data_IF_861458835226
#
_entry.id   IF_861458835226
#
_cell.length_a   1.000
_cell.length_b   1.000
_cell.length_c   1.000
_cell.angle_alpha   90.00
_cell.angle_beta   90.00
_cell.angle_gamma   90.00
#
_symmetry.space_group_name_H-M   'P 1'
#
loop_
_entity.id
_entity.type
_entity.pdbx_description
1 polymer ?
#
# COMPACT_ATOMS: atom_id res chain seq x y z
N UNK A 1 79.68 0.89 -9.50
CA UNK A 1 78.95 -1.24 -9.30
C UNK A 1 77.64 -0.98 -9.98
N UNK A 2 77.34 -1.85 -10.85
CA UNK A 2 76.63 -2.15 -12.42
C UNK A 2 75.57 -3.37 -11.30
N UNK A 3 74.46 -3.29 -11.36
CA UNK A 3 73.50 -4.49 -11.18
C UNK A 3 73.05 -5.16 -12.04
N UNK A 4 73.16 -6.26 -12.04
CA UNK A 4 73.02 -6.99 -12.88
C UNK A 4 71.70 -7.59 -13.15
N UNK A 5 70.42 -7.47 -14.17
CA UNK A 5 69.57 -8.30 -14.61
C UNK A 5 69.72 -9.56 -14.26
N UNK A 6 69.18 -10.69 -13.92
CA UNK A 6 68.65 -11.94 -14.41
C UNK A 6 67.41 -12.31 -15.20
N UNK A 7 67.64 -12.67 -16.65
CA UNK A 7 65.96 -12.89 -16.91
C UNK A 7 65.88 -13.97 -16.32
N UNK A 8 64.24 -14.01 -15.94
CA UNK A 8 63.69 -14.74 -15.68
C UNK A 8 63.26 -16.11 -17.01
N UNK A 9 63.78 -17.03 -16.44
CA UNK A 9 63.21 -17.96 -17.86
C UNK A 9 61.70 -18.23 -17.51
N UNK A 10 60.77 -18.24 -18.70
CA UNK A 10 59.50 -18.86 -19.21
C UNK A 10 59.68 -20.50 -19.18
N UNK A 11 59.23 -21.33 -17.92
CA UNK A 11 58.65 -22.19 -18.61
C UNK A 11 57.22 -22.38 -19.09
N UNK A 12 57.25 -23.31 -20.66
CA UNK A 12 56.14 -23.39 -20.85
C UNK A 12 55.06 -24.45 -20.33
N UNK A 13 53.62 -23.51 -19.63
CA UNK A 13 53.03 -24.40 -19.14
C UNK A 13 52.06 -24.98 -20.33
N UNK A 14 51.39 -26.33 -20.60
CA UNK A 14 50.64 -26.80 -21.89
C UNK A 14 49.42 -26.05 -21.17
N UNK A 15 48.54 -25.33 -21.96
CA UNK A 15 47.21 -25.00 -22.30
C UNK A 15 46.26 -26.28 -22.95
N UNK A 16 45.92 -27.03 -22.23
CA UNK A 16 45.07 -27.77 -22.69
C UNK A 16 44.18 -28.44 -21.32
N UNK A 17 43.46 -27.21 -21.39
CA UNK A 17 41.71 -27.51 -20.63
C UNK A 17 41.16 -26.98 -21.67
N UNK A 18 40.88 -28.20 -22.71
CA UNK A 18 39.63 -28.37 -23.32
C UNK A 18 38.73 -28.14 -21.98
N UNK A 19 37.78 -27.26 -21.83
CA UNK A 19 36.63 -26.96 -21.00
C UNK A 19 35.44 -27.28 -22.29
N UNK A 20 34.85 -28.65 -21.86
CA UNK A 20 33.56 -28.96 -22.45
C UNK A 20 32.94 -28.31 -21.76
N UNK A 21 32.69 -27.72 -22.58
CA UNK A 21 30.83 -26.69 -22.26
C UNK A 21 29.73 -27.70 -22.93
N UNK A 22 29.28 -28.78 -22.53
CA UNK A 22 28.38 -29.82 -22.97
C UNK A 22 27.72 -30.04 -21.38
N UNK A 23 27.40 -29.50 -20.99
CA UNK A 23 26.91 -30.06 -19.97
C UNK A 23 25.26 -29.21 -19.66
N UNK A 24 25.28 -28.05 -20.07
CA UNK A 24 23.81 -27.39 -20.21
C UNK A 24 22.85 -27.58 -21.00
N UNK A 25 23.03 -28.53 -21.85
CA UNK A 25 21.66 -29.14 -22.48
C UNK A 25 21.27 -29.73 -22.61
N UNK A 26 20.80 -30.50 -21.81
CA UNK A 26 20.08 -31.54 -21.36
C UNK A 26 19.25 -31.64 -19.86
N UNK A 27 18.51 -30.31 -19.67
CA UNK A 27 17.26 -30.34 -18.71
C UNK A 27 16.54 -30.99 -19.68
N UNK A 28 15.84 -31.78 -19.19
CA UNK A 28 14.53 -32.31 -20.00
C UNK A 28 13.31 -31.50 -20.00
N UNK A 29 13.07 -31.22 -21.17
CA UNK A 29 11.96 -30.20 -21.89
C UNK A 29 10.79 -30.53 -20.60
N UNK A 30 10.97 -31.31 -19.59
CA UNK A 30 9.67 -31.76 -18.75
C UNK A 30 9.81 -30.37 -17.82
N UNK A 31 10.80 -30.19 -17.10
CA UNK A 31 11.32 -29.25 -15.99
C UNK A 31 11.31 -27.44 -16.84
N UNK A 32 11.21 -27.99 -17.69
CA UNK A 32 10.94 -26.23 -18.23
C UNK A 32 9.71 -25.78 -18.61
N UNK A 33 8.54 -27.26 -19.14
CA UNK A 33 7.41 -26.86 -18.66
C UNK A 33 6.55 -26.64 -17.16
N UNK A 34 7.16 -27.55 -16.26
CA UNK A 34 6.79 -27.42 -14.99
C UNK A 34 6.96 -26.15 -14.20
N UNK A 35 8.18 -25.66 -14.38
CA UNK A 35 8.61 -24.35 -14.28
C UNK A 35 7.79 -23.21 -14.78
N UNK A 36 7.68 -23.21 -16.07
CA UNK A 36 6.49 -22.15 -16.87
C UNK A 36 5.03 -22.39 -15.98
N UNK A 37 4.82 -23.28 -15.83
CA UNK A 37 3.33 -23.85 -15.12
C UNK A 37 3.37 -23.33 -13.55
N UNK A 38 4.37 -23.60 -13.03
CA UNK A 38 4.39 -22.76 -11.20
C UNK A 38 4.60 -21.47 -11.44
N UNK A 39 4.99 -20.64 -12.53
CA UNK A 39 5.17 -19.05 -12.80
C UNK A 39 3.94 -18.81 -13.08
N UNK A 40 2.91 -19.35 -14.26
CA UNK A 40 1.50 -19.45 -14.12
C UNK A 40 1.00 -19.33 -13.33
N UNK A 41 0.93 -20.22 -12.63
CA UNK A 41 0.03 -20.43 -11.38
C UNK A 41 0.27 -19.79 -10.04
N UNK A 42 1.50 -18.79 -9.64
CA UNK A 42 1.63 -17.91 -9.01
C UNK A 42 1.56 -16.58 -9.67
N UNK A 43 1.13 -16.51 -10.89
CA UNK A 43 0.93 -14.99 -11.56
C UNK A 43 -0.23 -14.97 -11.47
N UNK A 44 -1.74 -16.00 -11.37
CA UNK A 44 -3.08 -16.37 -11.19
C UNK A 44 -3.66 -15.88 -10.31
N UNK A 45 -2.35 -16.28 -8.91
CA UNK A 45 -2.94 -16.15 -7.30
C UNK A 45 -2.57 -14.75 -6.88
N UNK A 46 -2.06 -13.44 -7.59
CA UNK A 46 -2.19 -11.95 -7.84
C UNK A 46 -3.40 -11.47 -8.05
N UNK A 47 -4.92 -12.00 -6.95
CA UNK A 47 -6.26 -11.27 -6.84
C UNK A 47 -5.77 -10.17 -6.46
N UNK A 48 -6.54 -9.31 -7.44
CA UNK A 48 -6.43 -7.49 -7.12
C UNK A 48 -6.53 -7.04 -5.53
N UNK A 49 -5.50 -6.92 -4.62
CA UNK A 49 -5.63 -6.61 -3.06
C UNK A 49 -7.01 -5.26 -3.48
N UNK A 50 -7.91 -5.96 -3.11
CA UNK A 50 -8.67 -4.85 -2.83
C UNK A 50 -9.04 -4.52 -1.33
N UNK A 51 -8.71 -3.21 -1.22
CA UNK A 51 -9.43 -3.15 0.43
C UNK A 51 -10.34 -3.57 1.37
N UNK A 52 -9.72 -4.27 2.27
CA UNK A 52 -11.15 -5.07 3.24
C UNK A 52 -11.77 -3.87 3.70
N UNK A 53 -12.71 -2.92 3.40
CA UNK A 53 -13.46 -1.99 4.19
C UNK A 53 -14.06 -2.70 4.67
N UNK A 54 -14.51 -1.94 6.57
CA UNK A 54 -14.80 -2.46 7.74
C UNK A 54 -15.65 -1.40 7.61
N UNK A 55 -16.89 -1.75 7.91
CA UNK A 55 -18.37 -0.33 8.30
C UNK A 55 -17.89 -0.06 10.14
N UNK A 56 -17.90 1.37 10.70
CA UNK A 56 -17.87 1.63 11.59
C UNK A 56 -19.61 1.53 12.15
N UNK A 57 -19.60 1.41 13.31
CA UNK A 57 -20.93 0.33 13.88
C UNK A 57 -21.40 1.87 14.33
N UNK A 58 -21.30 3.10 14.97
CA UNK A 58 -21.68 4.23 14.65
C UNK A 58 -21.95 5.31 13.76
N UNK A 59 -21.79 4.64 12.21
CA UNK A 59 -22.20 4.78 11.50
C UNK A 59 -23.89 4.72 10.68
N UNK A 60 -24.28 3.37 12.14
CA UNK A 60 -25.77 2.80 11.29
C UNK A 60 -26.80 4.35 11.74
N UNK A 61 -26.31 5.09 12.75
CA UNK A 61 -27.04 6.55 12.74
C UNK A 61 -27.52 7.52 11.99
N UNK A 62 -26.23 6.89 10.58
CA UNK A 62 -26.52 7.86 9.52
C UNK A 62 -26.34 7.19 7.86
N UNK A 63 -27.04 5.99 8.61
CA UNK A 63 -27.11 4.95 7.36
C UNK A 63 -28.31 5.36 5.97
N UNK A 64 -29.14 6.06 6.48
CA UNK A 64 -30.03 6.97 5.56
C UNK A 64 -29.24 7.69 4.59
N UNK A 65 -28.40 8.36 4.81
CA UNK A 65 -27.44 9.40 3.94
C UNK A 65 -25.75 9.69 3.76
N UNK A 66 -25.46 8.25 4.43
CA UNK A 66 -23.66 7.78 4.19
C UNK A 66 -23.70 7.05 4.82
N UNK A 67 -22.55 6.01 4.83
CA UNK A 67 -21.94 5.06 5.75
C UNK A 67 -20.20 5.27 5.70
N UNK A 68 -20.08 4.63 6.57
CA UNK A 68 -18.37 5.30 6.94
C UNK A 68 -17.31 3.85 7.27
N UNK A 69 -16.53 3.69 6.89
CA UNK A 69 -15.99 2.68 6.92
C UNK A 69 -14.50 2.86 7.53
N UNK A 70 -13.57 2.02 7.52
CA UNK A 70 -11.94 2.24 7.51
C UNK A 70 -11.09 1.38 6.99
N UNK A 71 -9.78 1.50 6.85
CA UNK A 71 -9.32 0.21 5.92
C UNK A 71 -8.06 -0.66 7.06
N UNK A 72 -8.23 -1.12 7.92
CA UNK A 72 -7.25 -1.96 9.04
C UNK A 72 -6.06 -1.91 8.34
N UNK A 73 -5.81 -2.53 6.84
CA UNK A 73 -4.49 -2.62 6.62
C UNK A 73 -3.57 -1.49 6.24
N UNK A 74 -4.24 -0.12 5.85
CA UNK A 74 -3.85 1.13 6.05
C UNK A 74 -3.55 1.79 7.87
N UNK A 75 -3.81 0.86 8.44
CA UNK A 75 -3.22 1.25 10.16
C UNK A 75 -1.72 0.94 9.98
N UNK A 76 -1.21 2.33 10.75
CA UNK A 76 0.44 2.40 11.06
C UNK A 76 0.66 3.22 11.93
N UNK A 77 1.67 2.31 12.53
CA UNK A 77 1.92 2.89 14.66
C UNK A 77 3.14 3.44 14.42
N UNK A 78 3.15 4.34 14.87
CA UNK A 78 4.49 5.52 15.32
C UNK A 78 4.54 5.92 16.45
N UNK A 79 4.86 5.38 17.56
CA UNK A 79 5.01 5.80 19.11
C UNK A 79 3.06 5.75 19.46
N UNK A 80 2.67 6.79 20.08
CA UNK A 80 1.28 7.39 20.70
C UNK A 80 0.69 7.94 18.90
N UNK A 81 1.23 7.93 17.82
CA UNK A 81 0.83 8.52 16.75
C UNK A 81 0.14 7.61 15.73
N UNK A 82 -0.73 7.35 15.49
CA UNK A 82 -1.69 6.09 14.55
C UNK A 82 -2.11 6.86 12.80
N UNK A 83 -1.25 6.43 12.13
CA UNK A 83 -2.34 6.23 10.54
C UNK A 83 -3.51 5.83 10.21
N UNK A 84 -4.39 6.47 10.23
CA UNK A 84 -5.63 5.27 8.93
C UNK A 84 -6.50 6.24 7.78
N UNK A 85 -6.67 5.52 7.15
CA UNK A 85 -7.89 5.55 5.54
C UNK A 85 -8.64 5.21 6.17
N UNK A 86 -9.94 6.72 6.09
CA UNK A 86 -11.39 6.17 6.51
C UNK A 86 -12.04 6.57 4.79
N UNK A 87 -13.16 5.65 4.60
CA UNK A 87 -13.85 6.59 3.52
C UNK A 87 -15.54 6.43 3.95
N UNK A 88 -15.89 7.85 3.52
CA UNK A 88 -17.22 7.61 3.43
C UNK A 88 -18.10 7.44 2.20
N UNK A 89 -19.00 6.59 2.56
CA UNK A 89 -19.87 6.63 0.93
C UNK A 89 -21.34 6.78 1.63
N UNK A 90 -21.13 7.74 0.31
CA UNK A 90 -22.78 9.12 0.52
C UNK A 90 -23.62 7.77 -0.62
N UNK A 91 -24.97 8.20 0.19
CA UNK A 91 -26.06 7.30 -0.62
C UNK A 91 -26.97 8.46 -1.90
N UNK A 92 -26.11 10.03 -2.16
CA UNK A 92 -26.67 10.56 -3.00
C UNK A 92 -25.30 11.00 -3.34
N UNK A 93 -25.53 11.83 -4.59
CA UNK A 93 -24.05 12.27 -5.15
C UNK A 93 -24.16 13.49 -4.44
N UNK A 94 -23.06 13.81 -3.91
CA UNK A 94 -22.60 15.44 -3.19
C UNK A 94 -21.64 16.38 -3.87
N UNK A 95 -21.77 17.78 -3.74
CA UNK A 95 -21.18 18.97 -4.20
C UNK A 95 -22.06 19.30 -5.33
N UNK A 96 -21.77 20.45 -5.87
CA UNK A 96 -22.53 21.62 -6.54
C UNK A 96 -22.58 20.64 -8.30
N UNK A 97 -22.04 21.56 -8.87
CA UNK A 97 -22.31 21.21 -10.41
C UNK A 97 -20.66 20.47 -10.68
N UNK A 98 -20.66 19.77 -12.05
CA UNK A 98 -19.44 19.30 -12.24
C UNK A 98 -18.34 20.06 -12.58
N UNK A 99 -16.87 20.04 -12.17
CA UNK A 99 -16.64 18.67 -11.59
C UNK A 99 -16.76 18.04 -10.50
N UNK A 100 -17.12 19.14 -9.41
CA UNK A 100 -16.94 19.17 -8.09
C UNK A 100 -17.95 17.98 -7.27
N UNK A 101 -18.78 17.12 -8.16
CA UNK A 101 -19.69 16.15 -7.35
C UNK A 101 -18.40 14.97 -7.56
N UNK A 102 -19.02 14.07 -6.18
CA UNK A 102 -18.65 12.98 -5.67
C UNK A 102 -20.03 12.30 -5.04
N UNK A 103 -18.95 10.83 -4.84
CA UNK A 103 -20.57 9.92 -4.36
C UNK A 103 -19.59 9.37 -3.08
N UNK A 104 -17.99 9.43 -2.92
CA UNK A 104 -17.35 9.09 -1.95
C UNK A 104 -16.47 9.94 -1.61
N UNK A 105 -15.81 9.71 -0.45
CA UNK A 105 -14.36 10.42 0.14
C UNK A 105 -13.50 9.79 1.10
N UNK A 106 -12.36 9.88 0.11
CA UNK A 106 -11.44 9.04 1.42
C UNK A 106 -10.51 10.42 2.28
N UNK A 107 -10.14 9.86 3.64
CA UNK A 107 -9.93 10.35 4.60
C UNK A 107 -8.35 9.74 4.65
N UNK A 108 -7.28 10.33 5.06
CA UNK A 108 -6.02 10.14 5.67
C UNK A 108 -5.89 10.98 6.51
N UNK A 109 -6.16 10.16 7.70
CA UNK A 109 -5.89 11.09 9.64
C UNK A 109 -5.45 10.20 10.10
N UNK A 110 -3.91 11.09 10.80
CA UNK A 110 -3.58 10.69 11.86
C UNK A 110 -4.01 10.67 13.46
N UNK A 111 -4.17 10.32 14.25
CA UNK A 111 -4.74 10.16 15.45
C UNK A 111 -3.72 10.16 16.62
N UNK A 112 -3.65 11.09 17.90
CA UNK A 112 -2.20 10.80 18.69
C UNK A 112 -3.86 9.84 20.37
N UNK A 113 -2.95 8.92 20.59
CA UNK A 113 -3.20 7.93 21.58
C UNK A 113 -3.49 8.63 22.49
N UNK A 114 -2.46 9.37 22.96
CA UNK A 114 -1.71 9.79 24.59
C UNK A 114 -3.04 11.08 24.86
N UNK A 115 -3.35 12.09 23.95
CA UNK A 115 -3.51 13.32 24.04
C UNK A 115 -5.33 13.23 23.52
N UNK A 116 -5.99 11.88 22.87
CA UNK A 116 -7.31 12.16 22.28
C UNK A 116 -7.16 13.10 20.75
N UNK A 117 -6.71 13.26 20.75
CA UNK A 117 -6.95 13.75 19.43
C UNK A 117 -6.18 13.95 17.81
N UNK A 118 -6.77 14.44 17.18
CA UNK A 118 -6.31 13.90 15.57
C UNK A 118 -6.13 15.00 14.70
N UNK A 119 -5.87 14.74 13.01
CA UNK A 119 -5.44 16.03 12.30
C UNK A 119 -5.85 14.93 11.03
N UNK A 120 -6.28 16.00 10.04
CA UNK A 120 -6.23 15.60 8.49
C UNK A 120 -5.35 15.57 8.20
N UNK A 121 -3.97 14.35 7.42
CA UNK A 121 -3.05 14.30 6.58
C UNK A 121 -3.64 14.53 4.89
N UNK A 122 -4.62 14.42 4.40
CA UNK A 122 -5.36 14.40 2.96
C UNK A 122 -6.54 13.98 2.95
N UNK A 123 -7.06 14.35 1.87
CA UNK A 123 -8.70 14.19 1.65
C UNK A 123 -8.41 13.59 0.19
N UNK A 124 -9.53 13.33 -0.44
CA UNK A 124 -9.41 12.83 -2.00
C UNK A 124 -11.05 12.02 -2.64
N UNK A 125 -11.31 13.10 -2.99
CA UNK A 125 -12.93 12.60 -3.37
C UNK A 125 -13.07 12.25 -4.56
N UNK A 126 -14.22 11.24 -4.94
CA UNK A 126 -14.68 9.96 -5.81
C UNK A 126 -15.54 9.80 -6.47
N UNK A 127 -15.65 10.15 -7.99
CA UNK A 127 -16.81 10.30 -8.60
C UNK A 127 -18.17 8.91 -8.15
N UNK A 128 -17.21 7.77 -7.97
CA UNK A 128 -17.92 6.81 -7.84
C UNK A 128 -18.15 6.28 -6.27
N UNK A 129 -18.83 5.72 -5.36
CA UNK A 129 -18.76 4.58 -4.46
C UNK A 129 -17.58 4.01 -4.31
N UNK A 130 -18.00 3.89 -2.89
CA UNK A 130 -16.53 2.86 -2.50
C UNK A 130 -14.88 3.67 -2.99
N UNK A 131 -15.06 4.64 -2.73
CA UNK A 131 -13.34 5.16 -3.37
C UNK A 131 -13.02 4.66 -5.15
N UNK A 132 -13.76 4.50 -5.56
CA UNK A 132 -14.12 4.46 -7.39
C UNK A 132 -13.81 5.40 -8.13
N UNK A 133 -13.51 5.41 -9.74
CA UNK A 133 -13.67 6.03 -10.47
C UNK A 133 -12.54 7.07 -10.52
N UNK A 134 -12.37 8.36 -11.05
CA UNK A 134 -11.73 9.21 -11.22
C UNK A 134 -12.05 9.77 -9.86
N UNK A 135 -10.65 10.79 -9.21
CA UNK A 135 -10.43 11.52 -8.41
C UNK A 135 -11.72 13.03 -8.85
N UNK A 136 -12.54 13.28 -8.34
CA UNK A 136 -12.89 14.80 -8.34
C UNK A 136 -12.32 15.60 -8.00
N UNK A 137 -11.98 15.32 -6.95
CA UNK A 137 -10.85 16.57 -6.12
C UNK A 137 -10.25 16.01 -5.04
N UNK A 138 -8.63 16.73 -4.74
CA UNK A 138 -7.92 15.98 -3.66
C UNK A 138 -7.08 17.54 -2.79
N UNK A 139 -6.90 16.97 -1.71
CA UNK A 139 -6.75 17.68 -0.58
C UNK A 139 -5.60 17.43 -0.13
N UNK A 140 -4.15 17.85 -0.04
CA UNK A 140 -3.39 17.01 1.45
C UNK A 140 -2.93 18.44 2.40
N UNK A 141 -3.32 18.28 3.38
CA UNK A 141 -3.47 19.44 4.79
C UNK A 141 -2.78 18.70 5.63
N UNK A 142 -1.63 19.61 5.87
CA UNK A 142 -0.62 19.33 7.26
C UNK A 142 -1.50 19.68 8.85
N UNK A 143 -2.40 19.73 8.32
CA UNK A 143 -4.04 19.84 9.53
C UNK A 143 -3.47 20.38 10.76
N UNK A 144 -3.92 21.23 11.48
CA UNK A 144 -4.27 21.43 12.71
C UNK A 144 -5.00 20.43 13.85
N UNK A 145 -3.89 19.83 14.52
CA UNK A 145 -4.75 18.95 16.06
C UNK A 145 -5.89 19.42 16.61
N UNK A 146 -6.89 18.53 16.02
CA UNK A 146 -8.33 18.82 16.79
C UNK A 146 -8.55 17.68 17.53
N UNK A 147 -9.54 18.44 19.16
CA UNK A 147 -9.72 17.22 20.06
C UNK A 147 -10.88 16.02 18.95
N UNK A 148 -10.93 14.95 19.58
CA UNK A 148 -11.32 14.12 19.31
C UNK A 148 -12.97 13.96 20.35
N UNK A 149 -14.25 14.55 19.60
CA UNK A 149 -15.39 15.02 20.35
C UNK A 149 -16.05 13.57 21.02
N UNK A 150 -16.45 13.67 22.07
CA UNK A 150 -16.95 12.69 22.73
C UNK A 150 -18.21 12.13 21.81
N UNK A 151 -18.48 10.54 21.78
CA UNK A 151 -19.82 10.06 21.03
C UNK A 151 -20.33 10.63 19.00
N UNK A 152 -18.95 10.69 18.82
CA UNK A 152 -18.32 11.03 17.10
C UNK A 152 -18.18 9.71 17.03
N UNK A 153 -18.57 9.87 15.57
CA UNK A 153 -17.24 8.77 14.58
C UNK A 153 -16.05 9.07 14.92
N UNK A 154 -15.53 9.78 14.97
CA UNK A 154 -14.09 10.41 14.96
C UNK A 154 -13.36 9.51 16.19
N UNK A 155 -14.51 9.37 17.81
CA UNK A 155 -13.81 8.54 18.41
C UNK A 155 -14.00 7.52 18.45
N UNK A 156 -14.90 6.61 17.42
CA UNK A 156 -15.12 5.02 17.74
C UNK A 156 -13.70 4.83 16.37
N UNK A 157 -13.26 5.91 15.49
CA UNK A 157 -12.31 5.58 14.98
C UNK A 157 -10.95 5.82 15.24
N UNK A 158 -10.95 6.64 16.52
CA UNK A 158 -9.62 7.00 17.39
C UNK A 158 -9.89 5.78 18.26
N UNK A 159 -10.83 5.18 18.91
CA UNK A 159 -10.79 3.99 19.79
C UNK A 159 -10.13 2.57 18.97
N UNK A 160 -10.76 2.27 17.52
CA UNK A 160 -10.50 1.88 17.23
C UNK A 160 -8.39 1.74 16.04
N UNK A 161 -7.98 3.35 16.38
CA UNK A 161 -6.91 3.15 15.77
C UNK A 161 -6.20 2.66 17.07
N UNK A 162 -6.10 3.31 18.07
CA UNK A 162 -5.57 3.31 19.58
C UNK A 162 -5.74 1.87 20.36
N UNK A 163 -6.68 1.17 19.83
CA UNK A 163 -7.07 -0.35 21.04
C UNK A 163 -7.25 -0.57 21.71
N UNK A 164 -8.46 0.80 21.97
CA UNK A 164 -9.14 1.42 23.60
C UNK A 164 -10.41 0.87 23.57
#
# INVERSE_FOLDING_TARGET
MPFTIRPFRCFPVPCTVAYRASIFLKLPLAYFWCFWSLITLLLLSSGPAYAEWVSVDKSNQLAGIMTVYFDPDTIRRNGNLVTMVQLIDFKTMQGGRSPSRFSSTKFHKEFDCAEERLRLLALTDFWGNMGTGEPADAYIDGGNWVPVEADSINQALWRLACGK
#
